data_IF_675155392290
#
_entry.id   IF_675155392290
#
_cell.length_a   1.000
_cell.length_b   1.000
_cell.length_c   1.000
_cell.angle_alpha   90.00
_cell.angle_beta   90.00
_cell.angle_gamma   90.00
#
_symmetry.space_group_name_H-M   'P 1'
#
loop_
_entity.id
_entity.type
_entity.pdbx_description
1 polymer ?
#
# COMPACT_ATOMS: atom_id res chain seq x y z
N UNK A 1 3.53 -58.82 -15.83
CA UNK A 1 2.94 -58.00 -15.52
C UNK A 1 2.14 -57.77 -14.66
N UNK A 2 1.12 -58.94 -14.32
CA UNK A 2 0.20 -58.35 -12.91
C UNK A 2 0.72 -58.21 -11.77
N UNK A 3 1.92 -58.94 -11.10
CA UNK A 3 2.93 -58.38 -10.07
C UNK A 3 2.82 -56.98 -10.04
N UNK A 4 3.72 -56.32 -11.27
CA UNK A 4 4.06 -54.66 -11.48
C UNK A 4 2.94 -54.02 -10.99
N UNK A 5 1.43 -54.40 -11.55
CA UNK A 5 0.66 -53.85 -11.74
C UNK A 5 -0.09 -53.24 -9.85
N UNK A 6 0.14 -54.79 -9.71
CA UNK A 6 -0.31 -55.12 -8.06
C UNK A 6 0.48 -54.54 -7.09
N UNK A 7 2.04 -54.25 -7.00
CA UNK A 7 2.74 -53.46 -6.36
C UNK A 7 2.53 -51.94 -6.37
N UNK A 8 2.22 -51.54 -7.53
CA UNK A 8 2.11 -49.79 -7.61
C UNK A 8 0.51 -49.59 -7.42
N UNK A 9 -0.16 -50.79 -7.42
CA UNK A 9 -1.32 -49.98 -6.77
C UNK A 9 -1.44 -49.90 -5.20
N UNK A 10 -0.54 -51.41 -4.66
CA UNK A 10 -0.38 -51.21 -3.03
C UNK A 10 0.36 -49.76 -2.77
N UNK A 11 1.46 -49.35 -3.35
CA UNK A 11 2.29 -47.96 -2.85
C UNK A 11 1.23 -46.65 -3.48
N UNK A 12 0.48 -46.75 -4.15
CA UNK A 12 -0.38 -45.10 -4.76
C UNK A 12 -1.26 -45.53 -3.33
N UNK A 13 -1.72 -46.91 -2.75
CA UNK A 13 -3.06 -46.74 -1.63
C UNK A 13 -2.19 -46.55 -0.56
N UNK A 14 -0.91 -47.16 -0.25
CA UNK A 14 0.29 -46.59 0.72
C UNK A 14 0.07 -44.61 1.20
N UNK A 15 0.78 -44.05 -0.31
CA UNK A 15 1.03 -42.52 -0.52
C UNK A 15 -0.43 -42.40 -0.17
N UNK A 16 -1.30 -42.56 -0.43
CA UNK A 16 -2.99 -41.78 -0.24
C UNK A 16 -3.09 -41.82 1.11
N UNK A 17 -2.76 -43.02 1.61
CA UNK A 17 -3.31 -43.30 3.50
C UNK A 17 -2.34 -42.12 4.04
N UNK A 18 -1.07 -42.04 3.69
CA UNK A 18 -0.06 -41.35 4.34
C UNK A 18 -0.48 -40.17 4.28
N UNK A 19 -0.88 -39.28 3.11
CA UNK A 19 -0.92 -38.10 2.52
C UNK A 19 -2.63 -37.68 3.61
N UNK A 20 -3.49 -38.81 3.31
CA UNK A 20 -4.58 -38.19 4.19
C UNK A 20 -4.30 -38.47 5.73
N UNK A 21 -3.79 -39.03 6.58
CA UNK A 21 -2.96 -38.91 7.80
C UNK A 21 -2.70 -37.20 7.89
N UNK A 22 -1.87 -37.09 7.21
CA UNK A 22 -1.07 -35.51 7.40
C UNK A 22 -2.15 -34.76 6.68
N UNK A 23 -3.33 -34.69 6.16
CA UNK A 23 -4.14 -33.68 5.63
C UNK A 23 -5.48 -33.91 6.90
N UNK A 24 -5.70 -34.75 7.65
CA UNK A 24 -6.20 -35.03 8.89
C UNK A 24 -5.94 -34.35 9.99
N UNK A 25 -4.04 -34.28 10.23
CA UNK A 25 -3.69 -33.16 11.37
C UNK A 25 -3.23 -31.73 10.94
N UNK A 26 -3.30 -31.32 9.71
CA UNK A 26 -3.53 -30.05 9.33
C UNK A 26 -4.52 -29.80 9.33
N UNK A 27 -5.79 -30.01 9.27
CA UNK A 27 -7.35 -29.89 9.15
C UNK A 27 -7.63 -29.50 10.84
N UNK A 28 -7.23 -30.44 11.75
CA UNK A 28 -6.90 -30.19 12.82
C UNK A 28 -6.31 -29.51 13.91
N UNK A 29 -5.43 -29.06 12.87
CA UNK A 29 -4.40 -27.86 13.87
C UNK A 29 -5.05 -26.43 13.39
N UNK A 30 -4.69 -25.34 12.86
CA UNK A 30 -5.35 -23.71 12.23
C UNK A 30 -6.28 -23.79 11.25
N UNK A 31 -6.13 -24.98 10.15
CA UNK A 31 -6.88 -24.51 8.80
C UNK A 31 -8.02 -24.58 9.11
N UNK A 32 -8.85 -25.69 10.24
CA UNK A 32 -10.27 -25.52 10.33
C UNK A 32 -10.75 -24.00 10.78
N UNK A 33 -9.99 -23.36 11.27
CA UNK A 33 -10.38 -21.71 11.94
C UNK A 33 -10.12 -21.22 10.77
N UNK A 34 -9.21 -21.18 10.16
CA UNK A 34 -8.90 -20.32 9.24
C UNK A 34 -9.77 -20.68 7.69
N UNK A 35 -10.48 -21.89 7.42
CA UNK A 35 -11.41 -21.85 6.85
C UNK A 35 -12.12 -21.17 7.32
N UNK A 36 -12.69 -21.51 8.71
CA UNK A 36 -13.99 -20.87 9.37
C UNK A 36 -13.70 -19.14 9.17
N UNK A 37 -13.27 -18.45 9.40
CA UNK A 37 -12.62 -16.95 8.97
C UNK A 37 -13.09 -16.57 7.80
N UNK A 38 -12.21 -17.63 6.65
CA UNK A 38 -12.84 -16.87 5.21
C UNK A 38 -14.29 -17.07 4.73
N UNK A 39 -14.49 -18.42 5.29
CA UNK A 39 -16.15 -18.44 5.05
C UNK A 39 -16.97 -16.63 5.43
N UNK A 40 -16.54 -16.91 6.57
CA UNK A 40 -17.14 -15.90 7.39
C UNK A 40 -17.01 -14.55 6.68
N UNK A 41 -15.88 -14.18 6.77
CA UNK A 41 -15.12 -13.17 5.44
C UNK A 41 -16.12 -12.82 4.04
N UNK A 42 -16.27 -14.04 3.60
CA UNK A 42 -16.64 -13.93 2.48
C UNK A 42 -18.59 -13.66 2.03
N UNK A 43 -18.90 -14.70 3.20
CA UNK A 43 -20.46 -14.01 3.10
C UNK A 43 -20.77 -12.60 3.39
N UNK A 44 -20.09 -11.56 4.28
CA UNK A 44 -20.18 -10.35 4.19
C UNK A 44 -20.09 -9.71 2.77
N UNK A 45 -18.95 -10.37 2.05
CA UNK A 45 -19.03 -9.77 0.38
C UNK A 45 -19.68 -10.27 -0.18
N UNK A 46 -20.84 -9.58 -0.17
CA UNK A 46 -22.37 -10.50 -0.83
C UNK A 46 -22.28 -10.29 -2.27
N UNK A 47 -22.16 -9.57 -2.81
CA UNK A 47 -21.98 -8.78 -4.66
C UNK A 47 -20.66 -9.48 -4.87
N UNK A 48 -19.69 -10.38 -4.49
CA UNK A 48 -18.50 -10.89 -4.36
C UNK A 48 -17.67 -10.54 -4.99
N UNK A 49 -17.52 -9.05 -4.64
CA UNK A 49 -16.76 -8.25 -5.29
C UNK A 49 -14.70 -8.50 -4.80
N UNK A 50 -14.84 -9.23 -3.74
CA UNK A 50 -13.36 -9.72 -4.08
C UNK A 50 -12.78 -10.98 -3.98
N UNK A 51 -13.94 -11.58 -4.17
CA UNK A 51 -14.35 -13.23 -4.95
C UNK A 51 -13.62 -13.72 -5.88
N UNK A 52 -13.40 -12.79 -7.07
CA UNK A 52 -12.94 -13.64 -8.24
C UNK A 52 -11.19 -12.63 -8.62
N UNK A 53 -10.43 -13.31 -9.66
CA UNK A 53 -9.31 -13.12 -9.70
C UNK A 53 -9.65 -11.38 -10.40
N UNK A 54 -9.12 -10.66 -9.81
CA UNK A 54 -9.14 -8.46 -10.48
C UNK A 54 -8.52 -8.68 -11.38
N UNK A 55 -7.70 -9.81 -12.26
CA UNK A 55 -6.72 -9.42 -13.24
C UNK A 55 -7.47 -8.34 -14.92
N UNK A 56 -8.73 -9.00 -14.76
CA UNK A 56 -9.28 -8.46 -15.70
C UNK A 56 -10.18 -6.95 -15.96
N UNK A 57 -10.09 -6.71 -14.34
CA UNK A 57 -10.01 -5.05 -14.08
C UNK A 57 -9.00 -3.75 -15.17
N UNK A 58 -9.54 -2.79 -15.80
CA UNK A 58 -8.10 -1.95 -16.25
C UNK A 58 -6.90 -1.73 -15.25
N UNK A 59 -5.73 -2.21 -15.94
CA UNK A 59 -4.96 -1.92 -15.30
C UNK A 59 -4.37 -2.20 -13.76
N UNK A 60 -5.62 -2.97 -13.68
CA UNK A 60 -5.06 -3.29 -12.27
C UNK A 60 -3.80 -4.40 -12.16
N UNK A 61 -3.39 -5.41 -13.08
CA UNK A 61 -1.89 -5.89 -12.57
C UNK A 61 -0.80 -4.89 -12.83
N UNK A 62 -0.80 -3.74 -13.73
CA UNK A 62 0.04 -2.67 -13.52
C UNK A 62 0.07 -2.18 -12.36
N UNK A 63 -0.93 -1.82 -11.59
CA UNK A 63 -0.68 -0.91 -10.42
C UNK A 63 -0.48 -1.91 -9.27
N UNK A 64 -0.95 -3.38 -8.90
CA UNK A 64 -1.15 -4.28 -7.94
C UNK A 64 -0.15 -5.04 -8.50
N UNK A 65 1.16 -5.27 -7.46
CA UNK A 65 2.43 -6.05 -7.67
C UNK A 65 1.95 -7.71 -7.45
N UNK A 66 0.97 -7.73 -6.65
CA UNK A 66 1.08 -9.18 -6.15
C UNK A 66 -0.59 -9.19 -5.49
N UNK A 67 -1.65 -9.70 -6.67
CA UNK A 67 -3.33 -10.09 -6.91
C UNK A 67 -3.53 -11.63 -6.00
N UNK A 68 -4.60 -10.78 -5.00
CA UNK A 68 -4.59 -12.21 -4.03
C UNK A 68 -6.90 -11.74 -3.75
N UNK A 69 -7.30 -12.65 -4.21
CA UNK A 69 -8.69 -12.25 -3.14
C UNK A 69 -9.37 -13.75 -3.13
N UNK A 70 -10.34 -14.12 -2.39
CA UNK A 70 -10.78 -14.84 -1.39
C UNK A 70 -10.99 -16.25 -2.28
N UNK A 71 -11.21 -16.92 -3.42
CA UNK A 71 -11.35 -18.09 -4.05
C UNK A 71 -9.65 -18.20 -4.35
N UNK A 72 -8.68 -17.80 -4.44
CA UNK A 72 -7.28 -18.06 -4.04
C UNK A 72 -7.10 -18.01 -2.77
N UNK A 73 -7.21 -18.09 -2.04
CA UNK A 73 -6.65 -17.98 -0.39
C UNK A 73 -7.70 -19.63 -0.35
N UNK A 74 -8.64 -19.12 -0.66
CA UNK A 74 -9.81 -20.90 -0.78
C UNK A 74 -8.98 -21.73 -0.93
N UNK A 75 -8.35 -21.89 -2.42
CA UNK A 75 -7.88 -23.22 -2.60
C UNK A 75 -5.98 -23.60 -2.22
N UNK A 76 -5.55 -22.15 -1.48
CA UNK A 76 -4.19 -21.91 -0.51
C UNK A 76 -4.62 -22.99 0.45
N UNK A 77 -6.07 -22.85 0.86
CA UNK A 77 -6.16 -23.49 1.76
C UNK A 77 -6.57 -25.18 1.99
N UNK A 78 -7.31 -25.38 0.74
CA UNK A 78 -7.68 -26.38 -0.10
C UNK A 78 -6.20 -27.23 -0.07
N UNK A 79 -4.89 -26.91 -0.58
CA UNK A 79 -3.88 -27.00 -0.75
C UNK A 79 -3.10 -27.19 0.26
N UNK A 80 -3.49 -26.89 1.14
CA UNK A 80 -2.37 -26.63 2.51
C UNK A 80 -0.69 -26.03 2.09
N UNK A 81 -1.30 -24.88 1.63
CA UNK A 81 -0.11 -24.01 1.14
C UNK A 81 0.42 -23.17 1.98
N UNK A 82 0.18 -22.60 3.22
CA UNK A 82 0.06 -21.70 4.27
C UNK A 82 0.99 -22.92 5.62
N UNK A 83 2.41 -22.45 5.94
CA UNK A 83 3.13 -22.91 6.88
C UNK A 83 2.90 -22.45 8.22
N UNK A 84 1.86 -21.46 7.99
CA UNK A 84 1.68 -20.59 9.78
C UNK A 84 0.31 -19.86 9.29
N UNK A 85 -0.67 -19.75 10.77
CA UNK A 85 -1.45 -18.84 9.90
C UNK A 85 -1.27 -17.53 9.84
N UNK A 86 -0.38 -16.95 10.66
CA UNK A 86 0.26 -15.74 9.76
C UNK A 86 0.12 -15.25 8.45
N UNK A 87 0.83 -16.81 7.98
CA UNK A 87 0.93 -16.24 6.12
C UNK A 87 -0.92 -16.31 5.49
N UNK A 88 -1.76 -16.86 6.33
CA UNK A 88 -3.00 -16.72 5.72
C UNK A 88 -3.46 -15.61 6.54
N UNK A 89 -3.32 -14.86 7.49
CA UNK A 89 -4.00 -13.60 7.87
C UNK A 89 -3.36 -12.51 6.78
N UNK A 90 -1.97 -12.67 6.46
CA UNK A 90 -1.34 -11.95 5.18
C UNK A 90 -2.03 -11.35 4.21
N UNK A 91 -2.10 -12.62 3.52
CA UNK A 91 -3.35 -12.95 2.64
C UNK A 91 -4.78 -12.32 2.24
N UNK A 92 -5.10 -12.43 3.89
CA UNK A 92 -6.29 -11.46 3.93
C UNK A 92 -6.15 -10.46 4.17
N UNK A 93 -5.16 -9.82 4.72
CA UNK A 93 -4.72 -8.26 4.77
C UNK A 93 -4.36 -7.82 3.12
N UNK A 94 -3.78 -8.68 2.12
CA UNK A 94 -3.42 -8.06 1.44
C UNK A 94 -4.67 -7.97 0.18
N UNK A 95 -5.54 -8.82 0.41
CA UNK A 95 -6.65 -8.59 -0.24
C UNK A 95 -7.39 -7.02 -0.22
N UNK A 96 -7.50 -6.46 1.28
CA UNK A 96 -8.12 -5.58 1.81
C UNK A 96 -6.69 -4.20 1.31
N UNK A 97 -5.78 -4.13 1.50
CA UNK A 97 -4.52 -3.09 0.91
C UNK A 97 -4.43 -2.90 -0.22
N UNK A 98 -4.69 -3.91 -1.39
CA UNK A 98 -4.87 -4.37 -2.74
C UNK A 98 -5.85 -3.17 -3.41
N UNK A 99 -7.10 -3.49 -2.07
CA UNK A 99 -8.81 -2.51 -2.63
C UNK A 99 -8.18 -1.28 -2.51
N UNK A 100 -7.61 -0.59 -1.27
CA UNK A 100 -7.00 0.60 -0.99
C UNK A 100 -6.18 1.29 -2.23
N UNK A 101 -4.98 0.86 -2.38
CA UNK A 101 -4.37 0.49 -3.71
C UNK A 101 -4.55 1.27 -5.08
N UNK A 102 -5.60 0.33 -5.29
CA UNK A 102 -6.09 0.45 -6.45
C UNK A 102 -7.61 1.46 -6.62
N UNK A 103 -8.59 1.31 -5.53
CA UNK A 103 -9.70 1.99 -5.47
C UNK A 103 -9.58 3.41 -5.02
N UNK A 104 -8.11 3.63 -4.13
CA UNK A 104 -8.31 4.62 -3.10
C UNK A 104 -9.12 4.57 -2.12
N UNK A 105 -8.81 5.01 -0.48
CA UNK A 105 -9.55 5.05 0.66
C UNK A 105 -10.65 5.14 0.66
N UNK A 106 -11.77 6.44 -0.47
CA UNK A 106 -12.65 7.04 -0.06
C UNK A 106 -13.74 6.17 -0.83
N UNK A 107 -13.23 5.19 -1.81
CA UNK A 107 -14.40 4.86 -2.92
C UNK A 107 -15.46 3.56 -2.35
N UNK A 108 -16.30 3.45 -2.76
CA UNK A 108 -17.61 2.67 -2.10
C UNK A 108 -16.90 1.51 -2.30
N UNK A 109 -15.69 0.83 -3.08
CA UNK A 109 -15.73 -0.29 -2.68
C UNK A 109 -14.48 -0.73 -1.95
N UNK A 110 -13.67 0.65 -1.34
CA UNK A 110 -13.06 0.59 -0.22
C UNK A 110 -13.95 0.64 1.32
N UNK A 111 -15.00 1.25 0.82
CA UNK A 111 -16.10 1.36 2.29
C UNK A 111 -16.16 0.25 2.78
N UNK A 112 -16.76 -1.17 1.81
CA UNK A 112 -16.49 -2.65 2.09
C UNK A 112 -15.51 -2.91 2.30
N UNK A 113 -14.57 -2.89 2.00
CA UNK A 113 -13.45 -3.13 2.21
C UNK A 113 -12.66 -3.36 3.69
N UNK A 114 -13.17 -1.81 4.42
CA UNK A 114 -13.46 -1.46 5.31
C UNK A 114 -13.88 -1.98 6.77
N UNK A 115 -15.51 -2.25 6.21
CA UNK A 115 -16.03 -3.78 6.87
C UNK A 115 -15.58 -4.77 6.81
N UNK A 116 -14.95 -5.57 5.94
CA UNK A 116 -14.68 -6.64 5.60
C UNK A 116 -13.49 -6.71 6.70
N UNK A 117 -12.59 -5.59 6.71
CA UNK A 117 -11.19 -5.56 7.51
C UNK A 117 -11.61 -5.76 9.19
N UNK A 118 -12.85 -4.64 9.53
CA UNK A 118 -12.95 -4.67 11.00
C UNK A 118 -13.64 -6.45 10.95
N UNK A 119 -14.41 -6.87 10.41
CA UNK A 119 -14.79 -7.93 10.71
C UNK A 119 -13.57 -9.03 11.02
N UNK A 120 -12.76 -9.06 9.49
CA UNK A 120 -11.54 -10.34 9.84
C UNK A 120 -10.42 -10.19 11.41
N UNK A 121 -10.34 -8.62 11.44
CA UNK A 121 -9.42 -8.50 12.74
C UNK A 121 -9.97 -8.70 13.87
N UNK A 122 -11.33 -8.88 14.07
CA UNK A 122 -11.81 -9.54 15.25
C UNK A 122 -12.10 -10.95 14.77
N UNK A 123 -11.97 -11.53 13.69
CA UNK A 123 -12.37 -12.94 13.54
C UNK A 123 -11.01 -13.35 14.24
N UNK A 124 -9.35 -12.56 13.64
CA UNK A 124 -8.71 -13.21 14.10
C UNK A 124 -8.40 -13.10 15.33
N UNK A 125 -8.62 -12.55 16.37
CA UNK A 125 -8.53 -12.41 17.74
C UNK A 125 -9.41 -13.42 18.46
N UNK A 126 -10.55 -13.77 18.00
CA UNK A 126 -11.85 -14.70 18.10
C UNK A 126 -11.53 -15.82 18.00
N UNK A 127 -11.49 -15.97 16.86
CA UNK A 127 -10.91 -17.53 16.22
C UNK A 127 -9.56 -18.02 16.24
N UNK A 128 -8.83 -17.06 16.03
CA UNK A 128 -7.60 -17.63 15.66
C UNK A 128 -6.80 -17.45 16.74
N UNK A 129 -6.83 -16.66 17.79
CA UNK A 129 -6.26 -16.62 18.80
C UNK A 129 -4.91 -15.76 18.46
N UNK A 130 -5.10 -14.82 17.77
CA UNK A 130 -3.57 -13.81 17.40
C UNK A 130 -4.19 -12.51 18.47
N UNK A 131 -2.74 -12.10 18.76
CA UNK A 131 -3.02 -11.15 19.89
C UNK A 131 -3.34 -9.73 19.40
N UNK A 132 -4.65 -9.11 19.80
CA UNK A 132 -4.25 -7.88 19.58
C UNK A 132 -3.77 -6.70 19.37
N UNK A 133 -4.21 -5.72 18.64
CA UNK A 133 -2.83 -4.40 18.31
C UNK A 133 -2.76 -3.86 19.67
N UNK A 134 -1.22 -3.82 19.91
CA UNK A 134 -0.92 -2.97 20.90
C UNK A 134 -1.77 -1.46 21.50
N UNK A 135 -2.28 -1.23 22.46
CA UNK A 135 -2.51 0.01 22.36
C UNK A 135 -1.94 1.00 22.83
N UNK A 136 -0.61 0.16 23.31
CA UNK A 136 0.42 1.26 23.94
C UNK A 136 1.36 1.63 23.34
N UNK A 137 1.58 0.80 22.12
CA UNK A 137 1.89 1.35 20.61
C UNK A 137 1.50 2.29 20.29
N UNK A 138 -0.04 2.29 20.42
CA UNK A 138 -0.06 4.31 19.40
C UNK A 138 0.33 5.04 20.36
N UNK A 139 0.55 5.10 21.42
CA UNK A 139 0.55 5.88 22.61
C UNK A 139 2.11 6.81 22.43
N UNK A 140 3.29 5.39 22.22
CA UNK A 140 4.38 5.58 22.11
C UNK A 140 4.86 5.85 21.04
N UNK A 141 4.08 5.42 19.88
CA UNK A 141 4.57 5.99 18.59
C UNK A 141 3.95 7.48 18.60
N UNK A 142 2.90 7.80 18.99
CA UNK A 142 1.89 9.08 18.80
C UNK A 142 3.16 10.10 19.44
N UNK A 143 3.77 10.20 20.61
CA UNK A 143 4.92 11.33 20.72
C UNK A 143 5.49 11.58 19.42
N UNK A 144 4.85 13.27 19.22
CA UNK A 144 5.69 13.66 18.62
C UNK A 144 5.28 14.39 16.69
N UNK A 145 3.98 13.73 17.26
CA UNK A 145 2.61 13.27 16.18
C UNK A 145 2.32 15.28 15.83
N UNK A 146 2.85 15.82 14.55
CA UNK A 146 2.29 17.00 14.27
C UNK A 146 1.02 17.38 13.43
N UNK A 147 0.56 18.44 13.26
CA UNK A 147 -0.73 18.77 13.23
C UNK A 147 -1.48 18.06 11.90
N UNK A 148 -0.61 18.06 10.74
CA UNK A 148 -1.00 17.55 10.01
C UNK A 148 -1.21 15.75 9.91
N UNK A 149 -0.60 14.84 10.69
CA UNK A 149 -0.31 13.74 11.14
C UNK A 149 -1.67 13.70 11.69
N UNK A 150 -2.04 14.46 12.66
CA UNK A 150 -3.42 14.29 13.86
C UNK A 150 -4.19 14.38 13.08
N UNK A 151 -4.77 15.33 12.13
CA UNK A 151 -5.70 15.56 10.98
C UNK A 151 -5.90 14.09 9.90
N UNK A 152 -4.96 13.09 9.87
CA UNK A 152 -4.60 11.94 9.12
C UNK A 152 -5.04 10.95 9.73
N UNK A 153 -4.65 10.71 11.14
CA UNK A 153 -4.73 9.89 11.97
C UNK A 153 -6.38 10.12 12.65
N UNK A 154 -6.82 11.32 13.13
CA UNK A 154 -8.12 11.50 12.73
C UNK A 154 -9.09 10.76 11.41
N UNK A 155 -8.78 11.33 10.96
CA UNK A 155 -9.57 10.67 9.67
C UNK A 155 -9.29 9.14 9.38
N UNK A 156 -7.98 8.55 9.94
CA UNK A 156 -8.53 6.58 9.96
C UNK A 156 -9.70 6.44 10.92
N UNK A 157 -9.39 7.10 12.44
CA UNK A 157 -10.14 6.39 13.22
C UNK A 157 -11.57 7.03 12.80
N UNK A 158 -11.75 8.12 12.13
CA UNK A 158 -13.74 8.11 11.96
C UNK A 158 -14.25 6.91 10.98
N UNK A 159 -13.15 6.84 9.73
CA UNK A 159 -13.54 5.97 8.96
C UNK A 159 -13.82 4.60 9.63
N UNK A 160 -12.95 4.06 10.37
CA UNK A 160 -13.39 2.52 11.19
C UNK A 160 -14.42 2.50 12.03
N UNK A 161 -14.02 3.67 12.96
CA UNK A 161 -15.67 4.07 13.82
C UNK A 161 -16.91 4.40 13.65
N UNK A 162 -16.78 4.64 12.04
CA UNK A 162 -18.32 5.04 11.81
C UNK A 162 -18.79 6.31 12.07
N UNK A 163 -17.99 7.53 12.59
CA UNK A 163 -17.96 8.80 13.72
C UNK A 163 -18.18 9.40 11.89
N UNK A 164 -19.22 10.12 11.66
CA UNK A 164 -19.67 11.01 10.04
C UNK A 164 -18.88 11.76 9.89
N UNK A 165 -18.14 12.17 8.97
CA UNK A 165 -18.16 13.02 8.40
C UNK A 165 -18.84 13.86 8.86
N UNK A 166 -19.21 14.54 9.37
CA UNK A 166 -20.02 16.29 9.85
C UNK A 166 -19.26 17.02 10.65
N UNK A 167 -19.35 18.07 10.42
CA UNK A 167 -18.95 19.31 11.09
C UNK A 167 -18.70 19.44 11.95
N UNK A 168 -18.23 19.92 12.82
CA UNK A 168 -18.55 19.46 15.20
C UNK A 168 -17.98 18.75 15.44
N UNK A 169 -16.82 17.58 15.15
CA UNK A 169 -15.89 17.28 15.91
C UNK A 169 -15.36 18.10 16.97
N UNK A 170 -15.90 18.69 18.09
CA UNK A 170 -15.23 18.89 19.50
C UNK A 170 -14.19 17.24 19.58
N UNK A 171 -12.96 17.88 19.95
CA UNK A 171 -11.89 16.93 19.39
C UNK A 171 -11.92 15.74 20.25
N UNK A 172 -13.20 14.83 20.74
CA UNK A 172 -13.31 13.28 20.99
C UNK A 172 -11.77 12.73 21.69
N UNK A 173 -11.77 12.88 23.19
CA UNK A 173 -10.22 12.16 23.46
C UNK A 173 -10.31 10.84 22.75
N UNK A 174 -9.14 10.60 21.74
CA UNK A 174 -8.98 9.03 21.51
C UNK A 174 -8.26 8.87 22.43
N UNK A 175 -9.19 7.34 22.78
CA UNK A 175 -8.35 6.07 23.52
C UNK A 175 -8.00 4.99 23.38
N UNK A 176 -7.04 5.37 22.72
CA UNK A 176 -6.53 3.88 21.96
C UNK A 176 -7.25 2.24 22.07
N UNK A 177 -7.30 2.13 23.33
CA UNK A 177 -7.65 0.78 24.15
C UNK A 177 -9.11 0.42 23.90
N UNK A 178 -9.59 1.46 23.50
CA UNK A 178 -10.75 1.42 23.34
C UNK A 178 -11.57 1.48 21.46
N UNK A 179 -10.27 1.47 20.97
CA UNK A 179 -10.90 1.29 19.29
C UNK A 179 -10.62 0.20 18.80
N UNK A 180 -11.66 -0.04 17.44
CA UNK A 180 -11.17 -1.52 17.00
C UNK A 180 -10.09 -1.90 16.88
N UNK A 181 -10.04 -3.67 16.70
CA UNK A 181 -8.50 -4.18 16.44
C UNK A 181 -8.24 -3.60 14.63
N UNK A 182 -9.16 -3.72 13.77
CA UNK A 182 -8.50 -2.59 12.30
C UNK A 182 -8.13 -1.39 13.02
N UNK A 183 -8.66 -0.68 13.32
CA UNK A 183 -8.47 0.98 13.80
C UNK A 183 -6.68 0.82 14.43
N UNK A 184 -7.27 0.38 15.12
CA UNK A 184 -5.20 0.23 16.04
C UNK A 184 -4.49 -0.23 14.87
N UNK A 185 -4.68 -0.99 14.27
CA UNK A 185 -3.88 -1.41 13.20
C UNK A 185 -3.53 -1.05 12.37
N UNK A 186 -4.96 0.21 11.83
CA UNK A 186 -4.07 0.92 10.38
C UNK A 186 -3.15 2.27 10.97
N UNK A 187 -3.65 2.67 12.69
CA UNK A 187 -3.13 3.76 13.31
C UNK A 187 -1.56 3.14 13.38
N UNK A 188 -1.09 1.90 13.95
CA UNK A 188 0.06 1.70 13.98
C UNK A 188 0.86 1.26 12.87
N UNK A 189 0.07 1.37 11.62
CA UNK A 189 1.05 1.17 10.43
C UNK A 189 1.02 2.00 9.42
N UNK A 190 -0.28 3.24 10.06
CA UNK A 190 0.46 5.04 9.79
C UNK A 190 1.54 5.55 10.43
N UNK A 191 1.88 5.57 11.63
CA UNK A 191 2.49 6.08 12.60
C UNK A 191 4.23 4.78 12.11
N UNK A 192 4.11 3.59 12.02
CA UNK A 192 5.65 3.00 11.65
C UNK A 192 5.66 3.44 10.68
N UNK A 193 5.23 3.94 9.33
CA UNK A 193 5.76 4.05 8.30
C UNK A 193 6.55 5.87 8.46
N UNK A 194 6.64 6.57 9.33
CA UNK A 194 6.61 7.29 9.51
C UNK A 194 8.28 7.94 10.56
N UNK A 195 8.44 6.66 11.07
CA UNK A 195 9.61 6.36 12.04
C UNK A 195 10.81 5.72 11.12
N UNK A 196 10.51 6.34 9.84
CA UNK A 196 11.56 5.37 8.96
C UNK A 196 12.95 6.91 8.92
N UNK A 197 14.45 6.77 8.70
CA UNK A 197 15.74 6.96 9.71
C UNK A 197 15.93 8.83 8.99
N UNK A 198 15.10 9.42 9.10
CA UNK A 198 15.64 11.05 9.56
C UNK A 198 15.06 11.78 10.18
N UNK A 199 14.48 11.04 11.56
CA UNK A 199 14.46 12.29 13.05
C UNK A 199 14.24 11.96 14.41
N UNK A 200 15.97 11.63 14.79
CA UNK A 200 16.22 11.31 15.45
C UNK A 200 17.58 12.25 16.05
N UNK A 201 17.41 13.39 15.28
CA UNK A 201 18.75 14.28 15.59
C UNK A 201 18.44 15.82 15.77
N UNK A 202 17.22 15.93 16.25
CA UNK A 202 16.86 17.24 16.54
C UNK A 202 16.11 17.31 18.16
N UNK A 203 17.12 17.61 19.37
CA UNK A 203 16.85 18.33 20.40
C UNK A 203 17.03 17.55 21.67
N UNK A 204 18.49 17.47 22.36
CA UNK A 204 18.65 17.97 23.34
C UNK A 204 20.15 19.09 23.74
N UNK A 205 19.91 20.30 24.01
CA UNK A 205 20.81 20.88 24.19
C UNK A 205 20.19 22.26 24.54
N UNK A 206 19.86 21.72 25.32
CA UNK A 206 19.75 23.64 25.99
C UNK A 206 21.35 24.68 26.59
N UNK A 207 21.10 25.79 25.51
CA UNK A 207 21.94 26.42 25.34
C UNK A 207 21.28 27.83 25.66
N UNK A 208 21.89 28.92 26.46
CA UNK A 208 21.34 30.00 26.67
C UNK A 208 21.85 31.25 26.24
N UNK A 209 21.42 32.56 25.73
CA UNK A 209 21.05 33.57 25.20
C UNK A 209 22.91 33.76 25.45
N UNK A 210 23.72 34.57 24.58
CA UNK A 210 24.57 35.51 24.67
C UNK A 210 24.91 36.48 23.23
N UNK A 211 25.21 37.80 23.44
CA UNK A 211 25.23 38.51 22.01
C UNK A 211 26.46 38.68 21.89
N UNK A 212 27.04 39.04 20.88
CA UNK A 212 27.66 40.25 20.52
C UNK A 212 28.39 39.83 19.14
N UNK A 213 28.58 40.99 18.37
CA UNK A 213 29.45 41.39 17.71
C UNK A 213 30.07 41.21 16.05
N UNK A 214 29.01 41.73 15.30
CA UNK A 214 29.54 42.54 13.91
C UNK A 214 31.68 42.28 13.72
N UNK A 215 32.26 41.60 12.69
CA UNK A 215 32.92 42.24 11.77
C UNK A 215 32.47 42.24 10.66
N UNK A 216 33.49 42.79 9.44
CA UNK A 216 33.70 42.80 8.34
C UNK A 216 34.58 41.73 7.56
N UNK A 217 34.47 40.80 6.23
CA UNK A 217 35.03 40.23 4.85
C UNK A 217 36.40 41.19 4.76
N UNK A 218 37.38 40.22 3.98
CA UNK A 218 36.78 39.82 2.28
C UNK A 218 37.28 38.46 1.68
N UNK A 219 36.93 38.28 0.72
CA UNK A 219 37.17 37.15 -0.62
C UNK A 219 38.37 37.18 -0.85
N UNK A 220 39.10 35.77 -1.02
CA UNK A 220 40.36 36.05 -1.79
C UNK A 220 40.62 34.52 -2.29
N UNK A 221 40.30 34.12 -3.60
CA UNK A 221 41.32 33.02 -4.16
C UNK A 221 41.18 31.49 -4.44
N UNK A 222 40.35 31.20 -5.30
CA UNK A 222 40.06 29.83 -5.66
C UNK A 222 42.19 29.70 -6.25
N UNK A 223 42.50 28.01 -6.14
CA UNK A 223 43.32 27.79 -6.99
C UNK A 223 42.50 26.28 -7.36
N UNK A 224 42.65 25.58 -8.74
CA UNK A 224 42.91 25.11 -9.68
C UNK A 224 43.55 23.22 -9.28
N UNK A 225 42.53 21.95 -9.33
CA UNK A 225 43.00 20.86 -10.01
C UNK A 225 44.52 20.03 -9.77
N UNK A 226 44.20 18.97 -9.01
CA UNK A 226 44.93 18.10 -10.21
C UNK A 226 44.08 16.60 -10.25
N UNK A 227 43.44 15.91 -11.53
CA UNK A 227 43.42 14.47 -11.77
C UNK A 227 44.45 13.56 -11.43
N UNK A 228 44.47 12.51 -10.97
CA UNK A 228 45.16 11.38 -11.78
C UNK A 228 44.37 10.08 -11.84
N UNK A 229 44.21 9.74 -13.08
CA UNK A 229 44.56 8.54 -13.67
C UNK A 229 44.03 7.02 -13.08
N UNK A 230 43.03 6.26 -13.62
CA UNK A 230 43.54 5.33 -14.01
C UNK A 230 44.37 4.32 -15.31
N UNK A 231 45.25 3.31 -14.72
CA UNK A 231 44.24 2.10 -14.92
C UNK A 231 44.52 0.70 -14.27
N UNK A 232 44.18 -0.45 -14.67
CA UNK A 232 44.61 -1.78 -15.25
C UNK A 232 43.58 -2.60 -14.62
N UNK A 233 43.42 -3.81 -15.96
CA UNK A 233 42.45 -4.60 -16.12
C UNK A 233 43.11 -6.04 -15.92
N UNK A 234 42.41 -6.98 -15.00
CA UNK A 234 42.53 -8.41 -14.93
C UNK A 234 42.03 -9.41 -16.29
N UNK A 235 42.86 -10.46 -16.94
CA UNK A 235 42.22 -10.76 -18.45
C UNK A 235 41.45 -12.08 -17.79
N UNK A 236 40.25 -12.45 -18.35
CA UNK A 236 40.18 -13.89 -18.78
C UNK A 236 39.28 -13.84 -20.46
N UNK A 237 39.54 -14.56 -20.82
CA UNK A 237 39.16 -15.14 -22.10
C UNK A 237 37.58 -15.52 -22.21
N UNK A 238 36.64 -14.71 -22.95
CA UNK A 238 35.46 -14.65 -23.27
C UNK A 238 35.67 -15.39 -24.94
N UNK A 239 34.92 -16.95 -24.66
CA UNK A 239 35.42 -17.40 -26.16
C UNK A 239 33.83 -16.56 -27.14
N UNK A 240 34.02 -16.49 -28.23
CA UNK A 240 32.81 -16.10 -28.84
C UNK A 240 32.00 -17.11 -29.78
N UNK A 241 30.91 -17.33 -29.91
CA UNK A 241 29.85 -17.77 -30.57
C UNK A 241 29.01 -17.07 -31.43
N UNK A 242 29.35 -16.95 -32.38
CA UNK A 242 28.60 -16.52 -33.71
C UNK A 242 29.15 -16.95 -34.82
N UNK A 243 28.74 -17.93 -35.33
CA UNK A 243 28.56 -18.42 -36.86
C UNK A 243 27.87 -19.72 -36.62
N UNK A 244 27.05 -20.36 -37.75
CA UNK A 244 26.20 -19.82 -38.74
C UNK A 244 24.87 -19.47 -38.98
N UNK A 245 24.17 -18.87 -39.73
CA UNK A 245 22.89 -18.78 -40.49
C UNK A 245 23.28 -18.43 -41.89
N UNK A 246 23.28 -18.60 -42.38
CA UNK A 246 23.04 -18.33 -44.15
C UNK A 246 22.05 -19.44 -44.76
N UNK A 247 21.08 -18.25 -45.26
CA UNK A 247 20.60 -18.48 -46.28
C UNK A 247 18.75 -18.14 -46.83
N UNK A 248 18.61 -16.57 -47.17
CA UNK A 248 17.24 -16.88 -48.24
C UNK A 248 17.52 -16.03 -49.34
N UNK A 249 17.52 -15.86 -50.29
CA UNK A 249 18.06 -15.74 -51.70
C UNK A 249 16.54 -14.34 -52.00
N UNK A 250 16.75 -13.50 -52.58
CA UNK A 250 15.72 -12.71 -53.50
C UNK A 250 16.12 -12.08 -54.31
N UNK A 251 16.35 -12.65 -55.60
CA UNK A 251 16.01 -11.47 -56.84
C UNK A 251 15.24 -10.60 -56.78
N UNK A 252 14.83 -9.63 -57.92
CA UNK A 252 15.44 -8.71 -58.62
C UNK A 252 15.15 -7.78 -58.83
N UNK A 253 15.60 -6.73 -59.45
CA UNK A 253 15.54 -5.09 -59.58
C UNK A 253 14.43 -4.86 -60.41
N UNK A 254 13.82 -3.59 -60.03
CA UNK A 254 13.65 -2.72 -61.30
C UNK A 254 13.43 -1.63 -61.19
N UNK A 255 13.42 -1.02 -61.73
CA UNK A 255 14.78 0.43 -62.38
C UNK A 255 13.98 1.62 -62.32
N UNK A 256 14.43 2.69 -61.55
CA UNK A 256 14.02 4.26 -61.86
C UNK A 256 12.67 5.38 -61.52
N UNK A 257 12.86 6.70 -61.06
CA UNK A 257 13.63 7.81 -60.59
C UNK A 257 13.44 8.53 -59.57
N UNK A 258 14.13 9.44 -59.54
CA UNK A 258 14.91 10.64 -58.36
C UNK A 258 13.90 11.61 -58.71
N UNK A 259 12.68 11.67 -57.60
CA UNK A 259 12.42 13.67 -57.29
C UNK A 259 12.46 13.98 -55.76
N UNK A 260 12.78 15.04 -55.66
CA UNK A 260 12.77 15.68 -54.30
C UNK A 260 12.15 16.41 -53.67
N UNK A 261 11.75 16.85 -52.68
CA UNK A 261 11.11 18.12 -51.88
C UNK A 261 9.67 17.14 -51.20
N UNK A 262 9.27 17.27 -49.91
CA UNK A 262 9.79 18.54 -49.05
C UNK A 262 9.54 18.01 -47.43
N UNK A 263 10.17 17.61 -46.62
CA UNK A 263 9.81 18.15 -45.20
C UNK A 263 8.88 18.99 -44.87
N UNK A 264 7.94 18.24 -43.90
CA UNK A 264 6.62 19.30 -43.39
C UNK A 264 7.06 20.12 -42.28
N UNK A 265 7.19 21.31 -42.59
CA UNK A 265 7.55 22.37 -41.44
C UNK A 265 6.22 22.56 -40.64
N UNK A 266 6.64 22.15 -39.28
CA UNK A 266 5.56 22.26 -38.45
C UNK A 266 5.50 23.91 -38.12
N UNK A 267 4.15 24.33 -37.88
CA UNK A 267 3.62 25.84 -37.86
C UNK A 267 4.05 25.98 -36.26
N UNK A 268 4.02 26.99 -35.90
CA UNK A 268 4.02 27.65 -35.02
C UNK A 268 3.13 28.32 -33.82
N UNK A 269 2.86 27.46 -32.99
CA UNK A 269 1.51 27.84 -32.55
C UNK A 269 1.42 29.33 -31.76
N UNK A 270 0.46 30.47 -31.66
CA UNK A 270 1.08 31.65 -31.40
C UNK A 270 0.81 31.85 -30.22
N UNK A 271 1.78 32.51 -29.10
CA UNK A 271 1.53 32.29 -27.24
C UNK A 271 0.64 34.06 -27.16
N UNK A 272 -0.40 33.29 -26.03
CA UNK A 272 -0.52 34.13 -25.26
C UNK A 272 -1.64 35.10 -25.79
N UNK A 273 -3.05 34.95 -25.59
CA UNK A 273 -4.04 36.21 -25.01
C UNK A 273 -4.71 36.24 -23.50
N UNK A 274 -3.80 36.96 -22.66
CA UNK A 274 -4.51 36.67 -21.27
C UNK A 274 -5.65 37.49 -21.42
N UNK A 275 -6.84 36.51 -21.29
CA UNK A 275 -8.44 36.73 -20.90
C UNK A 275 -8.21 37.18 -19.35
N UNK A 276 -8.79 38.32 -18.87
CA UNK A 276 -8.87 38.90 -17.41
C UNK A 276 -10.02 38.05 -17.01
N UNK A 277 -10.01 37.28 -16.06
CA UNK A 277 -11.31 36.54 -15.26
C UNK A 277 -11.38 37.64 -13.90
N UNK A 278 -12.66 37.90 -13.60
CA UNK A 278 -12.54 38.92 -12.69
C UNK A 278 -11.99 38.74 -10.83
N UNK A 279 -12.06 40.31 -10.03
CA UNK A 279 -11.81 40.10 -9.08
C UNK A 279 -12.95 39.30 -7.86
N UNK A 280 -12.44 38.46 -7.86
CA UNK A 280 -13.25 38.05 -6.85
C UNK A 280 -12.81 39.00 -5.37
N UNK A 281 -14.75 39.60 -5.07
CA UNK A 281 -14.41 40.20 -3.61
C UNK A 281 -13.90 39.58 -2.40
N UNK A 282 -13.36 40.49 -1.96
CA UNK A 282 -12.68 40.20 -0.56
C UNK A 282 -14.21 40.26 0.25
N UNK A 283 -13.99 38.91 1.02
CA UNK A 283 -15.44 38.84 2.35
C UNK A 283 -14.69 39.57 3.35
N UNK A 284 -15.47 40.65 3.98
CA UNK A 284 -14.76 41.24 5.04
C UNK A 284 -15.02 40.43 6.36
N UNK A 285 -14.60 41.08 7.37
CA UNK A 285 -14.38 40.36 8.90
C UNK A 285 -15.74 39.88 9.67
N UNK A 286 -15.06 38.85 10.29
CA UNK A 286 -16.61 38.09 11.55
C UNK A 286 -16.64 39.44 12.19
N UNK A 287 -18.15 39.91 12.44
CA UNK A 287 -17.88 40.46 13.35
C UNK A 287 -18.78 39.74 14.94
N UNK A 288 -17.96 40.30 15.79
CA UNK A 288 -17.92 40.06 16.99
C UNK A 288 -19.07 41.00 17.80
N UNK A 289 -20.53 40.62 18.22
CA UNK A 289 -21.41 41.05 19.57
C UNK A 289 -21.39 40.80 20.76
N UNK A 290 -21.09 41.38 21.63
CA UNK A 290 -21.64 40.62 22.93
C UNK A 290 -22.58 41.02 23.51
N UNK A 291 -22.98 40.34 24.12
CA UNK A 291 -24.19 40.43 25.54
C UNK A 291 -25.76 40.72 24.89
N UNK A 292 -26.30 39.73 25.95
CA UNK A 292 -27.56 39.40 25.45
C UNK A 292 -28.23 38.09 26.45
N UNK A 293 -28.31 37.75 27.61
CA UNK A 293 -28.93 36.91 28.35
C UNK A 293 -30.37 37.89 28.70
N UNK A 294 -31.19 37.10 27.75
CA UNK A 294 -32.93 37.26 28.22
C UNK A 294 -33.31 35.99 28.31
N UNK A 295 -33.57 35.87 29.69
CA UNK A 295 -34.92 34.32 30.14
C UNK A 295 -35.98 35.17 29.64
N UNK A 296 -36.43 34.08 29.07
CA UNK A 296 -38.23 33.98 28.94
C UNK A 296 -38.92 32.80 29.68
N UNK A 297 -39.74 33.03 30.77
CA UNK A 297 -41.06 32.49 31.09
C UNK A 297 -41.98 32.11 30.32
N UNK A 298 -43.30 31.31 30.48
CA UNK A 298 -44.42 31.29 30.11
C UNK A 298 -44.19 29.91 29.31
N UNK A 299 -44.96 28.97 29.19
CA UNK A 299 -46.60 28.94 30.02
C UNK A 299 -46.38 27.40 30.47
#
# INVERSE_FOLDING_TARGET
>A
MTDFVSRVKRLRNRIKVKRDEVHRHLENSFYRECRSVLNAVMKQDENGIFASNPAALPEYVLMISRPIWWKLISRRLDRYEYSTKMEFLHDMRLVIDNCYAYNGEVSPVAALGRRLEVVMEDLFVTKLAVAPPDAREIITLGKGVNHAQARQLWDIVCRYEGQGQGTSAARRHIVPSQLKCATQRRVIAFLRQKMGPHEQNVRSGKGSSLRQQQQQQPLSSLPSLPLPAKPQTPKHPAQSLLKDDTDVAFSTEQKMTPNHLQEPQLERVPQNKRSGFASFCAVSPIHLESSGIEEEEEV
#
